data_IF_104820074122
#
_entry.id   IF_104820074122
#
_cell.length_a   1.000
_cell.length_b   1.000
_cell.length_c   1.000
_cell.angle_alpha   90.00
_cell.angle_beta   90.00
_cell.angle_gamma   90.00
#
_symmetry.space_group_name_H-M   'P 1'
#
loop_
_entity.id
_entity.type
_entity.pdbx_description
1 polymer ?
#
# COMPACT_ATOMS: atom_id res chain seq x y z
N UNK A 1 10.57 -7.23 14.19
CA UNK A 1 10.56 -6.86 12.41
C UNK A 1 11.73 -7.45 11.27
N UNK A 2 11.22 -8.40 10.61
CA UNK A 2 12.27 -8.94 10.08
C UNK A 2 12.55 -8.16 8.32
N UNK A 3 13.46 -8.00 8.17
CA UNK A 3 13.85 -7.92 6.26
C UNK A 3 13.30 -9.24 5.67
N UNK A 4 12.76 -9.15 4.68
CA UNK A 4 12.41 -10.10 3.79
C UNK A 4 13.96 -10.01 2.71
N UNK A 5 13.86 -11.41 2.11
CA UNK A 5 14.90 -11.64 0.95
C UNK A 5 13.88 -11.40 -0.11
N UNK A 6 14.22 -10.16 -1.25
CA UNK A 6 13.56 -10.16 -2.74
C UNK A 6 12.64 -11.25 -3.43
N UNK A 7 11.72 -11.28 -3.61
CA UNK A 7 11.46 -12.21 -4.18
C UNK A 7 10.60 -11.47 -5.75
N UNK A 8 10.25 -12.37 -6.59
CA UNK A 8 9.95 -12.23 -7.78
C UNK A 8 8.17 -11.28 -7.46
N UNK A 9 8.06 -10.00 -8.25
CA UNK A 9 6.68 -9.51 -8.01
C UNK A 9 5.27 -10.24 -8.48
N UNK A 10 4.70 -9.75 -7.43
CA UNK A 10 3.59 -10.95 -7.43
C UNK A 10 2.14 -9.85 -7.68
N UNK A 11 1.54 -10.65 -8.43
CA UNK A 11 0.05 -9.66 -8.87
C UNK A 11 -0.64 -9.70 -7.91
N UNK A 12 -1.32 -8.61 -7.48
CA UNK A 12 -2.60 -8.33 -6.77
C UNK A 12 -3.73 -9.19 -6.52
N UNK A 13 -4.38 -9.51 -5.67
CA UNK A 13 -5.59 -11.00 -5.94
C UNK A 13 -6.35 -9.43 -6.52
N UNK A 14 -7.82 -10.12 -7.48
CA UNK A 14 -8.50 -8.93 -7.71
C UNK A 14 -9.62 -8.87 -6.85
N UNK A 15 -9.81 -9.98 -5.53
CA UNK A 15 -10.83 -9.43 -4.49
C UNK A 15 -10.20 -7.34 -3.95
N UNK A 16 -9.12 -7.73 -3.75
CA UNK A 16 -8.38 -6.72 -3.48
C UNK A 16 -7.92 -5.30 -4.13
N UNK A 17 -7.85 -5.14 -5.17
CA UNK A 17 -7.41 -4.32 -6.65
C UNK A 17 -8.18 -4.47 -7.63
N UNK A 18 -8.93 -3.60 -7.63
CA UNK A 18 -9.37 -3.11 -9.13
C UNK A 18 -8.41 -2.63 -10.14
N UNK A 19 -8.10 -3.52 -11.30
CA UNK A 19 -6.94 -2.95 -11.94
C UNK A 19 -5.62 -4.17 -12.07
N UNK A 20 -4.38 -3.93 -12.67
CA UNK A 20 -3.25 -4.52 -12.03
C UNK A 20 -2.71 -3.57 -11.01
N UNK A 21 -2.24 -4.36 -10.11
CA UNK A 21 -1.35 -4.04 -9.04
C UNK A 21 -0.42 -4.97 -8.87
N UNK A 22 0.96 -4.39 -8.35
CA UNK A 22 1.98 -5.71 -7.85
C UNK A 22 2.02 -5.20 -6.38
N UNK A 23 2.43 -6.22 -5.65
CA UNK A 23 2.94 -6.19 -4.49
C UNK A 23 4.46 -6.95 -3.88
N UNK A 24 5.86 -5.77 -3.62
CA UNK A 24 6.61 -6.86 -2.65
C UNK A 24 6.70 -6.20 -1.50
N UNK A 25 6.70 -7.73 -0.84
CA UNK A 25 6.88 -7.28 0.59
C UNK A 25 8.36 -7.05 1.09
N UNK A 26 8.55 -6.35 1.90
CA UNK A 26 10.14 -5.86 2.54
C UNK A 26 10.33 -6.12 3.46
N UNK A 27 9.57 -6.36 4.57
CA UNK A 27 9.45 -6.71 5.53
C UNK A 27 8.15 -6.86 6.52
N UNK A 28 8.23 -7.64 7.34
CA UNK A 28 7.27 -8.19 8.27
C UNK A 28 7.48 -8.46 9.69
N UNK A 29 6.49 -8.19 10.60
CA UNK A 29 5.86 -8.07 11.73
C UNK A 29 6.60 -9.14 13.11
N UNK A 30 7.19 -9.04 13.78
CA UNK A 30 7.91 -10.19 14.87
C UNK A 30 8.01 -9.54 15.96
N UNK A 31 7.34 -10.15 17.13
CA UNK A 31 6.63 -10.08 18.56
C UNK A 31 8.36 -9.27 18.88
N UNK A 32 7.69 -7.61 19.92
CA UNK A 32 6.33 -7.10 19.77
C UNK A 32 5.80 -6.33 18.82
N UNK A 33 6.34 -6.28 17.87
CA UNK A 33 6.26 -5.32 16.94
C UNK A 33 5.16 -6.27 15.43
N UNK A 34 4.30 -5.59 15.42
CA UNK A 34 3.16 -5.74 14.07
C UNK A 34 3.52 -4.97 12.99
N UNK A 35 4.66 -4.19 13.31
CA UNK A 35 5.14 -3.48 11.25
C UNK A 35 4.91 -4.42 10.54
N UNK A 36 4.06 -4.57 8.88
CA UNK A 36 4.82 -4.61 8.09
C UNK A 36 4.80 -4.01 7.06
N UNK A 37 5.93 -3.76 6.23
CA UNK A 37 6.28 -3.13 4.68
C UNK A 37 6.20 -3.64 3.87
N UNK A 38 5.41 -2.94 2.47
CA UNK A 38 6.11 -3.67 0.84
C UNK A 38 5.65 -2.06 0.43
N UNK A 39 6.29 -2.74 -1.20
CA UNK A 39 5.90 -1.56 -2.03
C UNK A 39 4.64 -2.19 -2.98
N UNK A 40 3.71 -1.11 -3.68
CA UNK A 40 2.79 -1.74 -4.20
C UNK A 40 2.45 -0.39 -5.64
N UNK A 41 2.77 -1.08 -6.53
CA UNK A 41 2.60 -0.52 -7.73
C UNK A 41 1.09 -1.15 -8.27
N UNK A 42 0.86 0.57 -8.96
CA UNK A 42 -0.74 0.33 -9.60
C UNK A 42 -0.08 0.28 -11.13
N UNK A 43 -0.87 -0.16 -12.18
CA UNK A 43 -1.13 0.01 -13.20
C UNK A 43 -2.03 1.80 -13.25
N UNK A 44 -1.88 2.50 -14.51
CA UNK A 44 -3.16 3.95 -14.76
C UNK A 44 -4.38 3.09 -14.22
N UNK A 45 -4.88 3.86 -13.74
CA UNK A 45 -6.69 4.03 -12.64
C UNK A 45 -6.78 2.99 -11.96
N UNK A 46 -5.57 2.02 -11.60
CA UNK A 46 -5.88 0.82 -10.55
C UNK A 46 -5.98 1.43 -9.16
N UNK A 47 -6.16 0.76 -8.41
CA UNK A 47 -7.01 1.03 -6.51
C UNK A 47 -7.19 -0.05 -5.51
N UNK A 48 -7.20 0.19 -4.69
CA UNK A 48 -7.24 -0.53 -3.89
C UNK A 48 -8.93 -0.45 -3.80
N UNK A 49 -9.58 -1.85 -2.71
CA UNK A 49 -10.79 -1.84 -2.66
C UNK A 49 -10.71 -1.28 -1.20
N UNK A 50 -11.74 -0.66 -1.08
CA UNK A 50 -11.94 -0.10 0.17
C UNK A 50 -11.75 -1.14 1.70
N UNK A 51 -10.80 -0.67 1.94
CA UNK A 51 -10.36 -1.22 3.82
C UNK A 51 -9.71 -0.26 4.82
N UNK A 52 -10.05 -1.14 5.66
CA UNK A 52 -8.91 -0.07 7.08
C UNK A 52 -8.31 -1.42 8.09
N UNK A 53 -7.13 -0.61 8.57
CA UNK A 53 -5.96 -1.03 9.30
C UNK A 53 -6.27 -0.65 10.80
N UNK A 54 -6.81 -1.92 11.76
CA UNK A 54 -6.74 -1.40 13.20
C UNK A 54 -5.56 -0.68 13.47
N UNK A 55 -4.13 -1.10 13.27
CA UNK A 55 -3.03 -0.22 13.89
C UNK A 55 -2.88 1.21 12.47
N UNK A 56 -3.53 1.56 11.98
CA UNK A 56 -3.56 2.37 11.02
C UNK A 56 -2.65 2.04 9.78
N UNK A 57 -2.35 3.12 8.88
CA UNK A 57 -1.69 2.59 7.60
C UNK A 57 -0.68 3.86 7.05
N UNK A 58 0.99 3.68 6.94
CA UNK A 58 1.53 4.94 6.15
C UNK A 58 1.46 4.68 4.92
N UNK A 59 1.77 5.78 4.36
CA UNK A 59 1.71 5.55 2.62
C UNK A 59 3.23 6.22 2.23
N UNK A 60 4.08 5.64 2.11
CA UNK A 60 5.19 6.77 1.51
C UNK A 60 5.31 6.76 -0.31
N UNK A 61 4.95 7.41 -1.00
CA UNK A 61 4.78 7.66 -2.54
C UNK A 61 6.35 7.63 -3.12
N UNK A 62 6.76 6.80 -3.92
CA UNK A 62 8.47 6.91 -4.24
C UNK A 62 8.45 7.11 -5.61
N UNK A 63 7.32 6.77 -6.36
CA UNK A 63 6.72 7.40 -7.70
C UNK A 63 5.63 7.92 -8.40
N UNK A 64 5.25 8.33 -8.95
CA UNK A 64 4.47 8.41 -9.89
C UNK A 64 3.47 9.75 -9.47
N UNK A 65 2.44 9.35 -9.57
CA UNK A 65 1.44 10.14 -9.02
C UNK A 65 -0.30 9.44 -8.72
N UNK A 66 -0.81 9.57 -7.19
CA UNK A 66 -2.15 8.43 -6.78
C UNK A 66 -2.97 9.81 -5.83
N UNK A 67 -4.21 9.27 -5.68
CA UNK A 67 -5.02 9.21 -5.13
C UNK A 67 -5.25 8.34 -3.70
N UNK A 68 -5.84 9.41 -2.68
CA UNK A 68 -5.90 8.56 -1.57
C UNK A 68 -7.08 9.26 -1.09
N UNK A 69 -8.37 8.50 -0.97
CA UNK A 69 -9.39 9.05 -0.52
C UNK A 69 -9.91 7.97 1.21
N UNK A 70 -10.37 9.23 1.79
CA UNK A 70 -10.94 8.33 3.52
C UNK A 70 -12.79 8.57 3.20
N UNK A 71 -13.08 7.35 4.05
CA UNK A 71 -14.64 7.27 3.78
C UNK A 71 -15.26 8.70 3.95
N UNK A 72 -14.59 10.03 4.46
CA UNK A 72 -15.43 10.99 4.56
C UNK A 72 -15.41 12.17 3.25
N UNK A 73 -15.07 11.08 2.34
CA UNK A 73 -15.32 11.68 1.12
C UNK A 73 -13.64 12.85 0.62
N UNK A 74 -13.17 13.13 1.61
CA UNK A 74 -11.74 13.93 1.34
C UNK A 74 -10.60 13.21 0.58
N UNK A 75 -10.46 13.81 -0.68
CA UNK A 75 -9.29 13.18 -1.88
C UNK A 75 -7.98 13.76 -1.08
N UNK A 76 -7.09 13.07 -1.13
CA UNK A 76 -5.69 13.64 -1.01
C UNK A 76 -5.02 13.30 -2.37
N UNK A 77 -4.25 14.00 -3.34
CA UNK A 77 -3.30 13.94 -4.11
C UNK A 77 -2.27 13.93 -3.81
N UNK A 78 -1.49 12.70 -3.75
CA UNK A 78 0.27 12.79 -3.46
C UNK A 78 1.11 12.73 -4.95
N UNK A 79 1.88 13.80 -5.55
CA UNK A 79 2.83 13.44 -5.87
C UNK A 79 3.72 12.82 -5.43
N UNK A 80 4.23 13.64 -4.21
CA UNK A 80 4.45 13.38 -2.41
C UNK A 80 4.19 14.50 -1.56
N UNK A 81 3.92 14.33 -0.24
CA UNK A 81 4.52 13.81 0.66
C UNK A 81 3.82 12.34 1.25
N UNK A 82 3.61 11.52 2.40
CA UNK A 82 3.32 11.00 3.31
C UNK A 82 2.05 10.93 3.59
N UNK A 83 1.25 10.03 3.47
CA UNK A 83 -0.22 10.00 3.54
C UNK A 83 -0.51 9.04 4.82
N UNK A 84 -0.88 9.51 6.20
CA UNK A 84 -0.85 8.30 7.73
C UNK A 84 -2.11 8.33 7.10
N UNK A 85 -3.18 7.37 7.87
CA UNK A 85 -4.63 7.14 7.91
C UNK A 85 -4.31 6.53 8.98
#
# INVERSE_FOLDING_TARGET
>A
MKFLERQPSSKGPAQRFAGDAWVDMIAEGEAPSRLRAGVVRFAPCARTAWHRHSGGQTLHATEGFGLVQARDGKVRSSASPVVSR
#
